data_IF_838331815630
#
_entry.id   IF_838331815630
#
_cell.length_a   1.000
_cell.length_b   1.000
_cell.length_c   1.000
_cell.angle_alpha   90.00
_cell.angle_beta   90.00
_cell.angle_gamma   90.00
#
_symmetry.space_group_name_H-M   'P 1'
#
loop_
_entity.id
_entity.type
_entity.pdbx_description
1 polymer ?
#
# COMPACT_ATOMS: atom_id res chain seq x y z
N UNK A 1 3.45 1.38 8.36
CA UNK A 1 4.03 2.34 9.00
C UNK A 1 3.36 3.87 8.98
N UNK A 2 3.75 4.77 10.55
CA UNK A 2 2.74 6.00 10.61
C UNK A 2 2.46 6.52 9.37
N UNK A 3 3.23 6.94 8.73
CA UNK A 3 3.06 7.61 7.52
C UNK A 3 2.04 7.58 6.80
N UNK A 4 2.11 6.32 6.33
CA UNK A 4 1.41 5.31 5.10
C UNK A 4 -0.03 5.29 5.97
N UNK A 5 -0.56 4.55 7.16
CA UNK A 5 -1.42 4.40 7.93
C UNK A 5 -2.14 5.35 7.97
N UNK A 6 -1.86 6.97 8.61
CA UNK A 6 -2.27 7.78 8.26
C UNK A 6 -2.59 8.69 6.89
N UNK A 7 -2.44 8.33 5.87
CA UNK A 7 -2.61 8.55 4.52
C UNK A 7 -3.92 7.59 4.22
N UNK A 8 -3.76 6.45 4.63
CA UNK A 8 -4.81 5.65 4.34
C UNK A 8 -6.24 5.78 4.77
N UNK A 9 -6.01 6.28 6.25
CA UNK A 9 -6.75 6.38 7.33
C UNK A 9 -8.04 7.84 6.81
N UNK A 10 -6.95 8.73 6.10
CA UNK A 10 -7.42 10.01 5.66
C UNK A 10 -8.70 9.58 4.56
N UNK A 11 -7.80 8.43 3.46
CA UNK A 11 -8.19 8.73 2.42
C UNK A 11 -9.20 7.23 1.47
N UNK A 12 -9.18 6.25 2.03
CA UNK A 12 -9.56 5.03 2.21
C UNK A 12 -10.85 5.00 3.31
N UNK A 13 -11.94 5.73 2.58
CA UNK A 13 -12.93 6.15 3.20
C UNK A 13 -14.04 5.20 2.09
N UNK A 14 -15.08 4.30 2.62
CA UNK A 14 -15.92 4.11 1.80
C UNK A 14 -17.30 4.12 2.10
N UNK A 15 -18.56 4.33 1.09
CA UNK A 15 -19.94 4.68 1.44
C UNK A 15 -20.19 3.49 2.95
N UNK A 16 -20.83 4.39 4.07
CA UNK A 16 -21.11 3.85 5.12
C UNK A 16 -22.48 2.81 4.78
N UNK A 17 -23.22 2.68 3.46
CA UNK A 17 -24.12 2.05 2.91
C UNK A 17 -23.48 0.91 2.80
N UNK A 18 -22.44 0.63 2.47
CA UNK A 18 -22.44 -0.62 2.38
C UNK A 18 -22.05 -1.39 3.89
N UNK A 19 -22.09 -1.28 4.69
CA UNK A 19 -21.69 -1.64 6.22
C UNK A 19 -23.06 -1.25 7.24
N UNK A 20 -24.21 -0.97 6.46
CA UNK A 20 -25.56 -0.74 7.48
C UNK A 20 -26.17 -2.05 7.69
N UNK A 21 -26.28 -2.95 7.33
CA UNK A 21 -26.79 -4.37 7.74
C UNK A 21 -25.57 -5.54 8.31
N UNK A 22 -23.88 -4.84 8.28
CA UNK A 22 -23.56 -6.15 8.25
C UNK A 22 -22.67 -6.15 9.59
N UNK A 23 -22.28 -6.70 10.29
CA UNK A 23 -21.46 -7.26 11.74
C UNK A 23 -20.04 -6.38 11.39
N UNK A 24 -19.52 -5.86 11.92
CA UNK A 24 -18.03 -5.22 11.82
C UNK A 24 -17.24 -5.89 13.12
N UNK A 25 -15.68 -5.96 12.53
CA UNK A 25 -14.76 -6.33 13.45
C UNK A 25 -13.94 -5.00 13.91
N UNK A 26 -13.21 -5.02 14.94
CA UNK A 26 -12.18 -3.91 15.11
C UNK A 26 -10.89 -4.38 14.36
N UNK A 27 -11.10 -5.87 13.62
CA UNK A 27 -9.83 -6.00 12.64
C UNK A 27 -10.09 -5.64 11.45
N UNK A 28 -9.31 -5.16 10.71
CA UNK A 28 -9.10 -4.04 9.64
C UNK A 28 -8.90 -4.95 8.60
N UNK A 29 -9.06 -5.48 7.57
CA UNK A 29 -9.34 -5.82 6.12
C UNK A 29 -7.50 -6.20 5.73
N UNK A 30 -6.58 -4.90 5.80
CA UNK A 30 -5.20 -5.23 5.69
C UNK A 30 -4.44 -5.90 7.01
N UNK A 31 -5.14 -6.60 7.76
CA UNK A 31 -4.61 -7.68 8.70
C UNK A 31 -4.09 -8.90 8.07
N UNK A 32 -4.48 -8.92 6.57
CA UNK A 32 -4.63 -10.12 6.03
C UNK A 32 -2.92 -10.00 5.13
N UNK A 33 -2.29 -8.47 5.03
CA UNK A 33 -1.51 -8.82 4.44
C UNK A 33 0.00 -8.48 5.74
N UNK A 34 0.60 -9.47 5.94
CA UNK A 34 1.49 -10.33 6.85
C UNK A 34 2.47 -10.71 6.11
N UNK A 35 2.38 -11.62 5.65
CA UNK A 35 3.47 -12.31 4.67
C UNK A 35 3.68 -12.28 3.53
N UNK A 36 1.86 -11.93 2.66
CA UNK A 36 2.08 -11.67 1.29
C UNK A 36 1.10 -10.36 0.84
N UNK A 37 1.09 -9.96 0.04
CA UNK A 37 -0.16 -9.08 0.13
C UNK A 37 -1.66 -9.94 -0.35
N UNK A 38 -2.49 -9.79 0.20
CA UNK A 38 -3.72 -10.41 0.11
C UNK A 38 -4.50 -9.26 -0.19
N UNK A 39 -4.81 -8.38 -0.07
CA UNK A 39 -6.32 -7.49 -0.57
C UNK A 39 -4.48 -6.13 -1.12
N UNK A 40 -5.60 -5.03 -1.81
CA UNK A 40 -5.31 -3.80 -2.20
C UNK A 40 -4.53 -3.00 -0.86
N UNK A 41 -4.29 -1.87 -1.28
CA UNK A 41 -4.15 -1.19 -0.15
C UNK A 41 -5.25 0.08 -0.05
N UNK A 42 -5.90 -0.05 -0.98
CA UNK A 42 -7.39 1.11 -0.89
C UNK A 42 -8.22 -0.06 -0.21
N UNK A 43 -8.46 -0.90 0.38
CA UNK A 43 -9.17 -1.87 1.25
C UNK A 43 -8.23 -1.68 2.56
N UNK A 44 -7.30 -1.66 2.78
CA UNK A 44 -6.38 -1.69 3.97
C UNK A 44 -7.27 -1.47 5.33
N UNK A 45 -8.08 -0.60 5.31
CA UNK A 45 -8.24 0.36 6.08
C UNK A 45 -10.01 -0.03 6.57
N UNK A 46 -10.19 -0.82 6.13
CA UNK A 46 -11.69 -1.34 5.90
C UNK A 46 -11.74 -1.86 6.92
N UNK A 47 -12.67 -1.97 7.70
CA UNK A 47 -13.33 -2.75 8.76
C UNK A 47 -13.46 -4.09 8.54
N UNK A 48 -12.68 -5.24 8.66
CA UNK A 48 -13.46 -6.82 8.42
C UNK A 48 -14.98 -6.80 9.04
N UNK A 49 -15.78 -7.65 7.88
CA UNK A 49 -16.92 -7.97 8.68
C UNK A 49 -17.04 -9.11 9.37
N UNK A 50 -17.81 -9.82 10.52
CA UNK A 50 -17.91 -10.75 11.30
C UNK A 50 -19.03 -11.76 10.76
N UNK A 51 -18.59 -13.29 10.47
CA UNK A 51 -19.74 -14.10 10.42
C UNK A 51 -20.53 -14.41 12.08
N UNK A 52 -21.56 -15.02 11.35
CA UNK A 52 -22.59 -14.48 12.63
C UNK A 52 -23.47 -16.45 12.27
N UNK A 53 -23.37 -16.89 13.64
CA UNK A 53 -24.55 -18.58 13.35
C UNK A 53 -25.90 -18.02 13.06
N UNK A 54 -26.30 -16.43 13.57
CA UNK A 54 -27.40 -16.78 13.44
C UNK A 54 -27.75 -16.54 11.87
N UNK A 55 -26.52 -15.79 10.92
CA UNK A 55 -26.64 -15.85 9.34
C UNK A 55 -27.47 -16.95 8.56
N UNK A 56 -26.71 -17.97 9.59
CA UNK A 56 -27.33 -19.72 8.93
C UNK A 56 -28.92 -19.72 8.95
N UNK A 57 -29.68 -18.73 10.10
CA UNK A 57 -31.25 -19.00 10.68
C UNK A 57 -31.91 -18.31 9.04
N UNK A 58 -31.45 -17.06 8.84
CA UNK A 58 -31.74 -16.34 7.92
C UNK A 58 -32.09 -16.77 6.13
N UNK A 59 -31.07 -17.13 6.12
CA UNK A 59 -31.10 -18.41 4.43
C UNK A 59 -32.19 -19.66 4.67
N UNK A 60 -32.92 -19.87 5.51
CA UNK A 60 -33.90 -20.81 5.92
C UNK A 60 -35.68 -20.23 5.66
N UNK A 61 -35.03 -19.11 6.03
CA UNK A 61 -36.58 -18.30 5.54
C UNK A 61 -37.43 -17.58 4.34
N UNK A 62 -36.49 -18.13 3.08
CA UNK A 62 -37.27 -18.23 2.07
C UNK A 62 -37.42 -19.29 1.24
N UNK A 63 -37.25 -20.63 1.72
CA UNK A 63 -37.31 -21.84 1.11
C UNK A 63 -38.02 -23.06 1.90
N UNK A 64 -39.26 -23.01 2.65
CA UNK A 64 -39.93 -23.75 3.75
C UNK A 64 -40.22 -24.96 2.81
N UNK A 65 -40.08 -25.43 1.80
CA UNK A 65 -39.95 -26.58 1.29
C UNK A 65 -39.01 -27.90 0.34
N UNK A 66 -38.18 -28.25 1.14
CA UNK A 66 -37.02 -29.06 0.91
C UNK A 66 -36.47 -29.32 2.45
N UNK A 67 -37.01 -30.38 3.40
CA UNK A 67 -36.38 -30.66 4.35
C UNK A 67 -35.67 -31.73 3.91
N UNK A 68 -34.18 -31.88 3.84
CA UNK A 68 -33.46 -32.86 4.13
C UNK A 68 -32.30 -32.98 3.55
N UNK A 69 -31.37 -31.69 3.56
CA UNK A 69 -29.63 -31.59 3.40
C UNK A 69 -29.15 -30.84 4.62
N UNK A 70 -28.61 -31.52 5.48
CA UNK A 70 -27.88 -30.97 6.48
C UNK A 70 -26.71 -30.38 5.71
N UNK A 71 -27.04 -28.55 5.78
CA UNK A 71 -26.34 -27.83 5.35
C UNK A 71 -25.04 -27.76 5.25
N UNK A 72 -24.48 -28.45 4.09
CA UNK A 72 -22.53 -28.83 4.17
C UNK A 72 -22.08 -27.51 4.55
N UNK A 73 -21.06 -27.66 5.57
CA UNK A 73 -20.32 -26.30 5.79
C UNK A 73 -20.14 -25.70 4.72
N UNK A 74 -19.93 -23.84 4.49
CA UNK A 74 -19.43 -23.36 3.22
C UNK A 74 -17.88 -24.22 2.72
N UNK A 75 -18.13 -24.44 1.74
CA UNK A 75 -16.41 -25.36 1.52
C UNK A 75 -15.70 -24.09 0.29
N UNK A 76 -14.54 -24.30 0.21
CA UNK A 76 -13.71 -23.49 -0.33
C UNK A 76 -14.15 -23.21 -2.00
N UNK A 77 -14.50 -24.29 -2.44
CA UNK A 77 -15.06 -24.64 -4.06
C UNK A 77 -16.13 -24.15 -3.89
N UNK A 78 -17.20 -24.06 -2.84
CA UNK A 78 -18.41 -23.09 -3.02
C UNK A 78 -17.97 -21.66 -2.71
N UNK A 79 -17.06 -20.93 -1.85
CA UNK A 79 -16.20 -20.20 -2.41
C UNK A 79 -15.99 -19.42 -3.55
N UNK A 80 -14.89 -20.30 -4.21
CA UNK A 80 -14.57 -20.48 -5.55
C UNK A 80 -15.35 -19.80 -6.46
N UNK A 81 -16.52 -20.71 -6.51
CA UNK A 81 -17.35 -20.69 -7.87
C UNK A 81 -18.48 -19.47 -7.18
N UNK A 82 -18.87 -19.23 -6.31
CA UNK A 82 -19.16 -17.64 -5.72
C UNK A 82 -18.47 -16.86 -6.43
N UNK A 83 -17.08 -16.55 -5.93
CA UNK A 83 -16.53 -15.80 -6.88
C UNK A 83 -16.47 -15.74 -7.99
N UNK A 84 -16.16 -16.48 -8.75
CA UNK A 84 -15.92 -16.13 -9.99
C UNK A 84 -17.64 -16.33 -10.40
N UNK A 85 -18.52 -16.47 -10.32
CA UNK A 85 -20.32 -16.27 -10.93
C UNK A 85 -20.46 -14.63 -10.47
N UNK A 86 -20.02 -13.87 -9.46
CA UNK A 86 -19.57 -12.78 -9.20
C UNK A 86 -18.67 -11.75 -9.72
N UNK A 87 -17.75 -12.38 -11.04
CA UNK A 87 -17.16 -11.88 -12.08
C UNK A 87 -15.98 -11.08 -11.60
N UNK A 88 -15.68 -12.24 -10.33
CA UNK A 88 -14.48 -11.61 -10.03
C UNK A 88 -13.24 -12.65 -11.04
N UNK A 89 -12.16 -11.82 -11.30
CA UNK A 89 -11.16 -11.84 -12.73
C UNK A 89 -10.39 -13.60 -11.90
N UNK A 90 -9.79 -13.93 -13.01
CA UNK A 90 -8.88 -15.19 -12.65
C UNK A 90 -7.29 -14.70 -11.91
N UNK A 91 -7.29 -15.01 -10.85
CA UNK A 91 -5.89 -15.02 -10.26
C UNK A 91 -6.23 -14.45 -9.12
N UNK A 92 -7.41 -14.33 -8.50
CA UNK A 92 -7.80 -14.15 -6.93
C UNK A 92 -6.80 -14.79 -5.96
N UNK A 93 -6.93 -13.95 -4.94
CA UNK A 93 -6.21 -14.91 -3.47
C UNK A 93 -7.72 -15.59 -2.94
N UNK A 94 -7.77 -16.44 -1.82
CA UNK A 94 -9.24 -16.83 -0.76
C UNK A 94 -8.03 -16.70 0.20
N UNK A 95 -8.50 -16.19 1.12
CA UNK A 95 -7.97 -16.28 2.85
C UNK A 95 -9.35 -16.85 3.45
N UNK A 96 -8.27 -17.82 4.38
CA UNK A 96 -9.19 -18.60 5.14
C UNK A 96 -9.83 -17.77 6.26
N UNK A 97 -10.92 -18.32 6.67
CA UNK A 97 -11.73 -17.59 7.90
C UNK A 97 -11.09 -18.42 9.16
N UNK A 98 -10.57 -17.08 10.33
CA UNK A 98 -9.77 -17.24 11.72
C UNK A 98 -10.91 -17.32 12.39
N UNK A 99 -10.78 -18.27 13.16
CA UNK A 99 -11.54 -18.08 14.33
C UNK A 99 -13.12 -18.32 13.93
N UNK A 100 -13.97 -18.26 15.11
CA UNK A 100 -15.39 -18.44 15.09
C UNK A 100 -16.45 -17.40 14.12
N UNK A 101 -15.73 -15.91 14.38
CA UNK A 101 -16.20 -15.02 13.60
C UNK A 101 -15.68 -14.42 12.18
N UNK A 102 -14.71 -15.50 11.77
CA UNK A 102 -13.62 -15.41 10.59
C UNK A 102 -14.46 -14.90 9.57
N UNK A 103 -14.22 -14.64 8.82
CA UNK A 103 -14.98 -14.35 6.96
C UNK A 103 -13.71 -15.19 6.00
N UNK A 104 -14.74 -15.47 5.13
CA UNK A 104 -13.29 -16.01 3.79
C UNK A 104 -13.56 -14.74 2.79
N UNK A 105 -12.33 -14.22 3.15
CA UNK A 105 -11.78 -12.99 1.81
C UNK A 105 -11.60 -13.29 1.12
N UNK A 106 -12.41 -13.32 -0.46
CA UNK A 106 -11.51 -13.12 -1.47
C UNK A 106 -11.43 -11.84 -2.43
N UNK A 107 -9.89 -11.75 -2.79
CA UNK A 107 -9.19 -10.92 -3.40
C UNK A 107 -8.27 -10.23 -4.40
N UNK A 108 -8.47 -9.55 -5.66
CA UNK A 108 -8.06 -9.56 -7.11
C UNK A 108 -7.40 -8.54 -6.77
N UNK A 109 -6.27 -8.05 -7.45
CA UNK A 109 -5.11 -6.60 -7.97
C UNK A 109 -4.74 -7.48 -9.25
N UNK A 110 -5.32 -7.59 -10.79
CA UNK A 110 -5.12 -7.13 -11.36
C UNK A 110 -4.32 -6.31 -12.49
N UNK A 111 -3.70 -6.82 -13.67
CA UNK A 111 -2.75 -5.63 -14.56
C UNK A 111 -3.29 -4.08 -14.46
N UNK A 112 -4.98 -4.55 -14.75
CA UNK A 112 -5.81 -2.94 -15.10
C UNK A 112 -6.70 -3.20 -13.52
N UNK A 113 -6.58 -2.03 -12.45
CA UNK A 113 -6.93 -1.67 -11.67
C UNK A 113 -9.10 -1.68 -11.68
N UNK A 114 -9.19 -1.28 -12.65
CA UNK A 114 -10.56 -1.38 -13.31
C UNK A 114 -11.33 -2.88 -12.77
N UNK A 115 -10.46 -3.77 -12.80
CA UNK A 115 -10.91 -4.97 -12.27
C UNK A 115 -10.67 -5.72 -11.16
N UNK A 116 -9.90 -4.84 -10.22
CA UNK A 116 -9.91 -5.07 -8.34
C UNK A 116 -11.38 -5.24 -7.99
N UNK A 117 -11.30 -6.17 -7.06
CA UNK A 117 -12.38 -6.81 -6.04
C UNK A 117 -12.01 -7.29 -4.98
N UNK A 118 -12.39 -7.22 -4.00
CA UNK A 118 -12.50 -7.76 -2.70
C UNK A 118 -13.72 -7.91 -2.17
N UNK A 119 -14.18 -9.40 -1.71
CA UNK A 119 -15.24 -9.97 -0.95
C UNK A 119 -14.97 -10.82 0.03
N UNK A 120 -15.99 -9.77 1.02
CA UNK A 120 -16.21 -10.80 2.46
C UNK A 120 -17.10 -11.65 2.31
N UNK A 121 -17.23 -13.16 2.85
CA UNK A 121 -17.88 -14.22 2.89
C UNK A 121 -18.41 -14.94 3.93
N UNK A 122 -19.65 -14.78 4.55
CA UNK A 122 -19.53 -15.23 5.65
C UNK A 122 -19.76 -17.11 5.93
N UNK A 123 -18.88 -17.61 6.69
CA UNK A 123 -17.73 -19.02 7.27
C UNK A 123 -19.28 -19.30 7.07
N UNK A 124 -20.70 -19.45 7.43
CA UNK A 124 -21.65 -20.18 8.06
C UNK A 124 -22.73 -20.15 7.01
N UNK A 125 -23.26 -19.11 6.76
CA UNK A 125 -24.19 -18.75 5.04
C UNK A 125 -24.16 -19.12 3.97
N UNK A 126 -22.74 -18.77 3.80
CA UNK A 126 -22.23 -18.17 2.56
C UNK A 126 -22.35 -17.35 1.83
N UNK A 127 -22.64 -16.21 2.11
CA UNK A 127 -23.47 -14.87 1.84
C UNK A 127 -22.36 -13.88 1.93
N UNK A 128 -22.06 -13.38 1.13
CA UNK A 128 -21.36 -12.02 0.50
C UNK A 128 -22.37 -10.88 1.60
N UNK A 129 -20.68 -10.49 2.55
CA UNK A 129 -20.96 -9.65 3.59
C UNK A 129 -20.73 -7.84 2.74
N UNK A 130 -19.95 -8.62 2.24
CA UNK A 130 -19.17 -7.31 1.52
C UNK A 130 -18.52 -7.56 0.17
N UNK A 131 -18.86 -6.73 -0.64
CA UNK A 131 -18.67 -6.77 -2.47
C UNK A 131 -18.04 -5.47 -2.78
N UNK A 132 -16.82 -5.19 -2.67
CA UNK A 132 -15.54 -4.03 -2.86
C UNK A 132 -15.11 -3.98 -4.30
N UNK A 133 -15.07 -3.15 -5.06
CA UNK A 133 -14.80 -2.77 -6.33
C UNK A 133 -14.45 -1.62 -6.55
N UNK A 134 -13.56 -1.61 -8.05
CA UNK A 134 -13.10 0.03 -8.01
C UNK A 134 -13.93 0.62 -8.50
N UNK A 135 -14.87 0.87 -8.99
CA UNK A 135 -16.22 1.90 -8.96
C UNK A 135 -16.67 2.24 -7.72
N UNK A 136 -16.76 1.74 -6.42
CA UNK A 136 -16.19 2.00 -5.02
C UNK A 136 -15.48 2.80 -4.61
N UNK A 137 -14.07 2.72 -5.38
CA UNK A 137 -13.03 3.48 -4.73
C UNK A 137 -13.38 5.35 -4.90
N UNK A 138 -12.97 5.53 -3.85
CA UNK A 138 -12.57 7.30 -3.97
C UNK A 138 -11.72 7.31 -4.83
N UNK A 139 -11.50 8.76 -5.12
CA UNK A 139 -10.49 9.16 -6.21
C UNK A 139 -9.11 9.42 -6.15
N UNK A 140 -8.76 8.93 -4.54
CA UNK A 140 -7.75 8.93 -4.31
C UNK A 140 -7.01 7.77 -4.25
N UNK A 141 -8.24 6.68 -3.76
CA UNK A 141 -7.50 5.33 -3.81
C UNK A 141 -7.55 4.73 -5.56
N UNK A 142 -8.31 5.41 -5.88
CA UNK A 142 -8.16 5.21 -7.60
C UNK A 142 -6.34 5.53 -8.19
N UNK A 143 -6.74 6.51 -7.73
CA UNK A 143 -5.01 7.03 -8.42
C UNK A 143 -3.94 6.44 -7.77
N UNK A 144 -4.12 6.02 -6.78
CA UNK A 144 -3.11 5.36 -5.81
C UNK A 144 -2.53 4.10 -6.48
N UNK A 145 -3.94 3.27 -6.75
CA UNK A 145 -4.15 1.65 -7.06
C UNK A 145 -3.55 2.07 -8.67
N UNK A 146 -4.02 3.08 -9.40
CA UNK A 146 -3.36 3.31 -10.54
C UNK A 146 -1.89 3.40 -10.90
N UNK A 147 -1.71 4.31 -9.87
CA UNK A 147 -0.02 4.61 -9.68
C UNK A 147 0.99 3.63 -9.03
N UNK A 148 0.16 2.43 -8.75
CA UNK A 148 1.07 1.26 -8.33
C UNK A 148 0.93 -0.01 -9.92
N UNK A 149 -0.23 0.24 -10.53
CA UNK A 149 -0.36 -0.54 -11.58
C UNK A 149 0.73 -0.24 -12.85
N UNK A 150 0.89 1.29 -12.83
CA UNK A 150 1.79 1.78 -13.48
C UNK A 150 3.28 1.80 -12.59
N UNK A 151 3.40 1.93 -12.20
CA UNK A 151 4.90 1.66 -11.34
C UNK A 151 5.38 0.17 -11.38
N UNK A 152 4.81 -0.52 -11.01
CA UNK A 152 4.78 -1.86 -11.50
C UNK A 152 4.95 -2.69 -12.78
N UNK A 153 5.11 -1.76 -13.66
CA UNK A 153 5.06 -2.02 -15.12
C UNK A 153 3.78 -2.86 -15.74
N UNK A 154 2.80 -2.74 -14.84
CA UNK A 154 1.71 -3.58 -15.25
C UNK A 154 0.49 -3.01 -16.17
N UNK A 155 0.24 -1.82 -15.98
CA UNK A 155 -0.84 -1.13 -16.99
C UNK A 155 -1.26 -1.51 -18.05
N UNK A 156 0.26 -0.80 -18.95
CA UNK A 156 0.50 -0.32 -20.40
C UNK A 156 1.28 -1.89 -21.02
N UNK A 157 1.99 -2.93 -20.65
CA UNK A 157 1.99 -4.02 -20.63
C UNK A 157 3.64 -3.51 -20.98
N UNK A 158 4.30 -4.08 -22.20
CA UNK A 158 5.51 -3.71 -22.23
C UNK A 158 6.10 -2.50 -22.61
N UNK A 159 5.07 -1.48 -22.99
CA UNK A 159 5.42 -0.29 -23.09
C UNK A 159 6.05 0.38 -21.65
N UNK A 160 4.42 -0.16 -20.96
CA UNK A 160 5.43 0.50 -19.34
C UNK A 160 6.20 -0.09 -18.79
N UNK A 161 6.69 -1.90 -18.78
CA UNK A 161 7.76 -2.03 -18.63
C UNK A 161 9.00 -1.22 -19.31
N UNK A 162 9.31 -1.36 -20.36
CA UNK A 162 10.59 -0.43 -20.84
C UNK A 162 10.43 1.37 -20.25
N UNK A 163 9.45 2.38 -19.89
CA UNK A 163 9.23 3.29 -19.36
C UNK A 163 9.89 3.24 -17.88
N UNK A 164 9.57 2.11 -16.89
CA UNK A 164 10.42 1.91 -15.73
C UNK A 164 11.55 1.50 -16.08
N UNK A 165 12.06 0.75 -16.59
CA UNK A 165 13.56 0.62 -16.98
C UNK A 165 14.21 1.26 -17.21
N UNK A 166 13.47 2.65 -18.57
CA UNK A 166 14.39 3.97 -18.57
C UNK A 166 14.34 4.75 -17.63
N UNK A 167 13.47 5.10 -16.44
CA UNK A 167 13.48 5.50 -15.47
C UNK A 167 14.50 5.04 -14.69
N UNK A 168 14.77 3.70 -14.01
CA UNK A 168 15.66 2.80 -13.39
C UNK A 168 17.51 3.36 -13.85
N UNK A 169 17.14 3.02 -15.45
CA UNK A 169 18.84 3.59 -15.96
C UNK A 169 19.09 4.89 -15.95
N UNK A 170 18.04 5.94 -15.65
CA UNK A 170 18.15 7.37 -15.21
C UNK A 170 18.78 7.60 -13.74
N UNK A 171 18.16 6.59 -12.62
CA UNK A 171 18.10 6.73 -11.49
C UNK A 171 19.71 6.55 -11.47
N UNK A 172 19.68 4.96 -11.67
CA UNK A 172 21.45 4.42 -11.61
C UNK A 172 22.71 5.63 -12.12
N UNK A 173 22.36 6.26 -13.73
CA UNK A 173 23.32 7.32 -14.04
C UNK A 173 23.25 8.29 -12.93
N UNK A 174 22.24 8.68 -12.59
CA UNK A 174 22.43 10.10 -11.81
C UNK A 174 23.15 9.03 -10.16
N UNK A 175 22.85 8.64 -9.73
CA UNK A 175 23.72 8.08 -8.97
C UNK A 175 25.16 7.78 -9.18
N UNK A 176 25.76 7.10 -10.23
CA UNK A 176 26.69 6.96 -10.46
C UNK A 176 27.49 8.44 -10.84
N UNK A 177 26.98 9.02 -11.61
CA UNK A 177 27.56 10.23 -11.91
C UNK A 177 27.74 11.59 -10.88
N UNK A 178 26.85 11.50 -9.59
CA UNK A 178 26.61 11.97 -8.17
C UNK A 178 27.66 11.42 -7.86
N UNK A 179 28.35 10.54 -7.49
CA UNK A 179 29.36 9.73 -7.17
C UNK A 179 30.97 9.96 -7.51
N UNK A 180 30.97 10.01 -9.00
CA UNK A 180 31.74 10.02 -9.77
C UNK A 180 32.14 12.19 -9.81
N UNK A 181 31.07 12.36 -9.91
CA UNK A 181 31.32 13.97 -9.64
C UNK A 181 31.86 14.68 -8.41
N UNK A 182 31.27 14.26 -7.57
CA UNK A 182 32.06 14.17 -6.23
C UNK A 182 33.21 13.36 -5.68
N UNK A 183 33.57 12.61 -6.62
CA UNK A 183 35.02 11.90 -6.16
C UNK A 183 36.07 12.90 -6.83
N UNK A 184 35.91 13.64 -8.37
CA UNK A 184 36.51 14.33 -9.11
C UNK A 184 36.62 15.76 -8.29
N UNK A 185 35.63 16.31 -7.70
CA UNK A 185 35.54 17.71 -7.38
C UNK A 185 35.69 17.75 -5.66
N UNK A 186 36.23 16.62 -4.65
CA UNK A 186 36.68 16.64 -3.74
C UNK A 186 38.10 17.16 -3.18
N UNK A 187 38.46 17.79 -2.20
CA UNK A 187 39.30 18.27 -2.20
C UNK A 187 40.32 17.02 -1.63
N UNK A 188 41.38 16.98 -2.13
CA UNK A 188 42.87 15.85 -2.36
C UNK A 188 43.02 14.96 -1.09
N UNK A 189 42.72 15.65 -0.26
CA UNK A 189 43.40 15.30 1.44
C UNK A 189 42.33 15.21 2.23
N UNK A 190 41.03 15.38 1.99
CA UNK A 190 39.55 14.86 3.19
C UNK A 190 38.54 14.38 1.76
N UNK A 191 37.79 13.77 2.45
CA UNK A 191 36.10 13.18 2.56
C UNK A 191 35.31 14.10 2.34
N UNK A 192 35.23 15.13 2.25
CA UNK A 192 34.37 16.56 2.52
C UNK A 192 33.51 16.63 1.16
N UNK A 193 32.54 17.91 1.26
CA UNK A 193 31.81 18.33 0.51
C UNK A 193 33.05 19.07 -0.88
N UNK A 194 32.35 19.35 -1.29
CA UNK A 194 33.04 19.83 -2.99
C UNK A 194 32.82 21.68 -2.44
N UNK A 195 33.76 22.28 -2.61
CA UNK A 195 33.80 23.40 -2.34
C UNK A 195 32.67 24.71 -3.07
N UNK A 196 31.93 25.16 -2.69
CA UNK A 196 30.77 25.88 -2.68
C UNK A 196 31.51 27.04 -4.35
N UNK A 197 30.69 26.64 -5.54
CA UNK A 197 30.82 27.67 -6.69
C UNK A 197 30.73 29.19 -6.44
N UNK A 198 31.95 29.79 -6.81
CA UNK A 198 32.18 31.49 -6.22
C UNK A 198 30.83 31.93 -6.67
N UNK A 199 30.39 31.90 -7.69
CA UNK A 199 28.84 32.21 -7.87
C UNK A 199 27.65 31.59 -8.17
N UNK A 200 27.40 30.94 -7.17
CA UNK A 200 25.96 30.38 -6.28
C UNK A 200 25.39 31.40 -6.01
N UNK A 201 23.90 32.22 -6.68
CA UNK A 201 23.31 33.66 -7.04
C UNK A 201 22.26 32.78 -6.03
N UNK A 202 21.68 31.89 -6.24
CA UNK A 202 20.48 31.49 -5.78
C UNK A 202 20.31 29.98 -4.36
N UNK A 203 21.40 29.75 -3.55
CA UNK A 203 20.89 29.18 -2.67
C UNK A 203 19.93 28.67 -1.69
N UNK A 204 19.04 29.86 -2.35
CA UNK A 204 17.54 30.09 -1.25
C UNK A 204 16.54 29.15 -2.11
N UNK A 205 16.99 28.60 -2.89
CA UNK A 205 16.25 27.31 -3.98
C UNK A 205 16.00 26.17 -3.87
N UNK A 206 16.86 25.31 -3.61
CA UNK A 206 17.37 24.13 -2.95
C UNK A 206 17.41 23.86 -1.93
N UNK A 207 17.40 24.62 -0.90
CA UNK A 207 17.24 25.16 0.31
C UNK A 207 15.43 24.95 0.63
N UNK A 208 14.97 25.80 -0.23
CA UNK A 208 13.26 25.68 -0.50
C UNK A 208 12.75 24.83 -0.65
N UNK A 209 13.58 23.77 -1.59
CA UNK A 209 13.14 22.29 -2.17
C UNK A 209 13.60 21.52 -0.91
N UNK A 210 14.82 21.27 -0.36
CA UNK A 210 14.61 20.31 0.76
C UNK A 210 13.99 20.66 2.16
N UNK A 211 13.52 21.90 1.99
CA UNK A 211 12.84 22.14 3.50
C UNK A 211 11.30 21.75 2.78
N UNK A 212 10.74 21.92 1.89
CA UNK A 212 9.44 21.52 1.27
C UNK A 212 9.43 19.84 1.45
N UNK A 213 10.39 19.00 0.72
CA UNK A 213 10.38 18.10 0.61
C UNK A 213 11.09 17.16 2.35
N UNK A 214 11.31 18.15 2.94
CA UNK A 214 11.58 17.81 4.43
C UNK A 214 9.98 17.29 5.35
N UNK A 215 9.13 18.50 5.04
CA UNK A 215 8.17 18.51 5.68
C UNK A 215 6.98 17.94 4.31
N UNK A 216 7.55 17.65 3.35
CA UNK A 216 6.41 16.23 2.87
C UNK A 216 6.66 15.21 3.28
N UNK A 217 8.23 14.94 3.65
CA UNK A 217 8.54 13.58 3.91
C UNK A 217 9.08 13.79 5.28
N UNK A 218 8.71 13.64 6.36
CA UNK A 218 9.28 13.86 7.42
C UNK A 218 10.37 13.43 8.34
N UNK A 219 10.02 11.47 7.89
CA UNK A 219 11.43 10.83 8.09
C UNK A 219 12.59 11.20 7.28
N UNK A 220 12.35 12.15 6.70
CA UNK A 220 13.58 12.53 5.45
C UNK A 220 14.24 13.96 6.71
N UNK A 221 13.08 14.46 6.81
CA UNK A 221 13.45 16.21 7.40
C UNK A 221 14.26 15.68 8.43
N UNK A 222 13.38 14.74 9.73
CA UNK A 222 14.32 14.37 10.74
C UNK A 222 15.42 13.94 10.56
N UNK A 223 15.76 12.77 9.55
CA UNK A 223 17.32 12.36 9.28
C UNK A 223 18.52 13.57 9.33
N UNK A 224 17.99 14.60 8.09
CA UNK A 224 18.67 15.55 7.95
C UNK A 224 18.83 16.48 9.15
N UNK A 225 18.29 16.76 9.91
CA UNK A 225 18.33 17.53 11.07
C UNK A 225 19.35 16.59 11.87
N UNK A 226 19.25 15.27 11.85
CA UNK A 226 19.79 14.54 12.81
C UNK A 226 21.18 14.44 12.75
N UNK A 227 21.43 14.17 11.20
CA UNK A 227 22.90 14.77 10.81
C UNK A 227 23.44 16.23 10.84
N UNK A 228 23.10 16.92 10.69
CA UNK A 228 22.96 18.04 11.24
C UNK A 228 23.82 18.18 12.57
N UNK A 229 22.60 17.83 13.15
CA UNK A 229 23.25 17.88 14.64
C UNK A 229 24.22 17.30 15.13
N UNK A 230 24.60 16.19 14.38
CA UNK A 230 25.71 15.07 14.50
C UNK A 230 27.01 16.03 14.25
N UNK A 231 26.76 16.71 13.21
CA UNK A 231 28.09 17.45 12.92
C UNK A 231 28.44 18.77 13.53
N UNK A 232 27.41 19.29 13.48
CA UNK A 232 27.77 20.50 14.63
C UNK A 232 28.06 19.85 16.13
N UNK A 233 27.75 18.96 16.87
CA UNK A 233 27.62 18.20 17.84
C UNK A 233 29.12 17.64 17.92
N UNK A 234 29.71 17.21 17.41
CA UNK A 234 30.27 16.41 17.22
C UNK A 234 31.73 16.50 15.99
N UNK A 235 30.94 16.52 14.81
CA UNK A 235 32.44 16.29 13.79
C UNK A 235 32.83 18.21 13.68
N UNK A 236 32.39 18.67 14.04
CA UNK A 236 32.97 20.06 14.21
C UNK A 236 33.30 20.23 15.22
N UNK A 237 33.27 20.09 16.83
CA UNK A 237 34.23 19.74 17.91
C UNK A 237 35.50 19.09 17.83
N UNK A 238 35.45 17.89 17.02
CA UNK A 238 36.31 16.72 17.42
C UNK A 238 37.77 17.34 15.94
N UNK A 239 38.81 17.60 16.46
CA UNK A 239 39.50 18.36 15.42
C UNK A 239 39.85 17.22 14.43
N UNK A 240 40.07 16.18 14.13
CA UNK A 240 40.35 14.88 13.66
C UNK A 240 39.50 14.43 12.50
N UNK A 241 38.13 14.49 13.17
CA UNK A 241 37.32 14.14 11.89
C UNK A 241 36.88 15.75 11.23
N UNK A 242 37.15 16.58 11.87
CA UNK A 242 37.13 18.00 11.24
C UNK A 242 38.23 18.32 10.03
N UNK A 243 39.48 17.37 10.16
CA UNK A 243 40.30 17.78 9.54
C UNK A 243 40.18 16.51 7.76
N UNK A 244 39.02 15.47 8.61
CA UNK A 244 39.24 14.28 7.38
C UNK A 244 37.72 14.35 7.05
N UNK A 245 36.93 15.40 7.27
CA UNK A 245 35.65 15.63 6.65
C UNK A 245 34.48 17.08 6.19
N UNK A 246 35.87 17.87 6.74
CA UNK A 246 35.38 19.04 6.21
C UNK A 246 36.74 20.10 6.04
#
# INVERSE_FOLDING_TARGET
>A
GFWGETFAQIFNQFPAQMWNDVPQSTQLTGSLNQQSQVVPWAVEQMPMPQSTSQNHQAGHAANAQAATETSAPVTLDSVIALAQSRGVVPGFNVALPAGETGVYTVSVFPNDPAHEATLHIDQYSGQVLADVRWQDYGIVPKAVELGIAIHMGKYFGLANQLLMLLACLIVILLSVSGAILWWRRRPADRLGAPPLPQHVQQWRIPLAIVAILGIAFPLVGISLVAVLLLDYGVISRIPTLRRLLN
#
